data_IF_933976270075
#
_entry.id   IF_933976270075
#
_cell.length_a   1.000
_cell.length_b   1.000
_cell.length_c   1.000
_cell.angle_alpha   90.00
_cell.angle_beta   90.00
_cell.angle_gamma   90.00
#
_symmetry.space_group_name_H-M   'P 1'
#
loop_
_entity.id
_entity.type
_entity.pdbx_description
1 polymer ?
#
# COMPACT_ATOMS: atom_id res chain seq x y z
N UNK A 1 25.24 -20.78 32.91
CA UNK A 1 25.40 -19.29 33.20
C UNK A 1 24.02 -18.82 32.50
N UNK A 2 22.91 -17.99 32.65
CA UNK A 2 21.73 -17.83 32.21
C UNK A 2 21.92 -16.39 31.53
N UNK A 3 21.70 -16.78 29.99
CA UNK A 3 21.06 -15.61 29.29
C UNK A 3 19.43 -15.02 30.11
N UNK A 4 20.08 -14.08 30.98
CA UNK A 4 18.69 -12.76 31.09
C UNK A 4 18.36 -11.92 29.85
N UNK A 5 17.10 -12.68 29.63
CA UNK A 5 16.58 -11.54 28.31
C UNK A 5 15.68 -10.33 28.81
N UNK A 6 16.92 -9.46 28.60
CA UNK A 6 16.38 -7.99 29.13
C UNK A 6 15.28 -7.76 28.44
N UNK A 7 13.70 -8.15 28.82
CA UNK A 7 12.62 -7.62 28.37
C UNK A 7 12.50 -5.90 28.98
N UNK A 8 13.53 -4.87 28.57
CA UNK A 8 12.95 -3.66 29.09
C UNK A 8 11.71 -3.12 28.74
N UNK A 9 10.78 -2.85 29.36
CA UNK A 9 9.83 -2.62 29.17
C UNK A 9 9.50 -0.64 29.17
N UNK A 10 9.94 -0.14 28.71
CA UNK A 10 10.67 1.30 28.46
C UNK A 10 8.94 1.69 28.71
N UNK A 11 8.80 2.66 29.41
CA UNK A 11 7.75 3.84 29.58
C UNK A 11 7.36 4.97 27.99
N UNK A 12 6.21 4.51 27.58
CA UNK A 12 6.45 5.32 25.99
C UNK A 12 6.02 6.33 25.98
N UNK A 13 6.88 7.03 25.48
CA UNK A 13 6.93 9.21 25.58
C UNK A 13 5.49 9.32 25.17
N UNK A 14 5.08 10.78 26.12
CA UNK A 14 4.13 11.53 25.85
C UNK A 14 3.74 11.46 24.21
N UNK A 15 4.73 11.67 23.61
CA UNK A 15 3.47 11.66 22.11
C UNK A 15 3.10 10.12 21.36
N UNK A 16 3.87 8.72 22.04
CA UNK A 16 3.85 7.67 21.86
C UNK A 16 2.21 7.39 22.20
N UNK A 17 1.84 8.14 23.70
CA UNK A 17 0.82 7.91 24.25
C UNK A 17 -0.08 8.79 23.18
N UNK A 18 0.22 10.00 22.66
CA UNK A 18 -1.15 11.01 22.43
C UNK A 18 -0.85 10.44 20.91
N UNK A 19 -0.61 9.63 20.10
CA UNK A 19 -0.88 8.89 19.51
C UNK A 19 -1.94 7.61 19.50
N UNK A 20 -1.52 6.76 19.80
CA UNK A 20 -2.14 6.31 20.25
C UNK A 20 -3.47 6.12 21.24
N UNK A 21 -3.66 7.28 21.86
CA UNK A 21 -5.06 7.89 22.27
C UNK A 21 -5.74 8.55 20.79
N UNK A 22 -5.07 9.08 20.28
CA UNK A 22 -6.03 9.20 19.36
C UNK A 22 -6.20 8.00 17.95
N UNK A 23 -5.49 7.39 18.29
CA UNK A 23 -5.93 6.07 17.47
C UNK A 23 -6.85 5.52 17.84
N UNK A 24 -7.16 5.48 18.97
CA UNK A 24 -8.13 4.86 20.00
C UNK A 24 -9.36 5.65 19.86
N UNK A 25 -9.25 6.90 19.33
CA UNK A 25 -10.64 8.00 19.53
C UNK A 25 -10.76 7.81 18.16
N UNK A 26 -10.63 7.16 16.82
CA UNK A 26 -10.54 7.21 15.50
C UNK A 26 -12.14 5.54 15.43
N UNK A 27 -12.65 5.67 15.07
CA UNK A 27 -13.36 4.62 14.39
C UNK A 27 -12.63 3.18 13.79
N UNK A 28 -12.86 1.85 13.81
CA UNK A 28 -12.10 1.04 13.24
C UNK A 28 -12.35 0.56 12.19
N UNK A 29 -11.78 0.19 11.31
CA UNK A 29 -12.13 -0.61 9.89
C UNK A 29 -11.65 -1.90 9.72
N UNK A 30 -12.07 -2.67 9.12
CA UNK A 30 -12.20 -3.98 8.77
C UNK A 30 -12.43 -4.18 7.51
N UNK A 31 -11.46 -4.79 6.87
CA UNK A 31 -11.78 -4.85 5.58
C UNK A 31 -11.53 -6.75 4.93
N UNK A 32 -12.60 -6.64 4.63
CA UNK A 32 -12.18 -8.27 3.61
C UNK A 32 -11.51 -7.83 2.30
N UNK A 33 -10.64 -8.60 2.24
CA UNK A 33 -9.58 -8.62 0.92
C UNK A 33 -10.13 -10.28 -0.16
N UNK A 34 -10.40 -9.90 -1.03
CA UNK A 34 -10.23 -11.57 -1.66
C UNK A 34 -9.41 -11.47 -3.47
N UNK A 35 -9.51 -12.57 -3.85
CA UNK A 35 -8.56 -12.55 -4.98
C UNK A 35 -9.05 -11.99 -6.26
N UNK A 36 -10.30 -12.24 -6.24
CA UNK A 36 -10.69 -12.07 -7.48
C UNK A 36 -12.68 -11.47 -6.73
N UNK A 37 -13.11 -10.83 -8.34
CA UNK A 37 -14.76 -10.96 -7.80
C UNK A 37 -15.36 -11.92 -7.60
N UNK A 38 -16.14 -12.34 -6.73
CA UNK A 38 -17.15 -13.38 -6.62
C UNK A 38 -16.71 -14.57 -5.79
N UNK A 39 -15.43 -14.36 -4.67
CA UNK A 39 -14.89 -15.02 -4.04
C UNK A 39 -16.13 -15.31 -2.55
N UNK A 40 -17.17 -13.98 -2.70
CA UNK A 40 -18.18 -14.04 -1.73
C UNK A 40 -17.67 -12.88 -0.35
N UNK A 41 -16.88 -11.76 -0.65
CA UNK A 41 -16.79 -10.67 0.40
C UNK A 41 -17.96 -10.34 0.79
N UNK A 42 -18.80 -9.44 -0.42
CA UNK A 42 -19.72 -8.70 -0.04
C UNK A 42 -20.85 -9.86 1.04
N UNK A 43 -20.92 -11.02 0.80
CA UNK A 43 -21.59 -11.95 1.70
C UNK A 43 -21.20 -11.98 2.94
N UNK A 44 -20.08 -12.33 2.88
CA UNK A 44 -19.12 -12.11 4.36
C UNK A 44 -19.34 -11.07 4.99
N UNK A 45 -19.41 -9.83 4.38
CA UNK A 45 -19.05 -8.72 5.18
C UNK A 45 -20.65 -7.98 5.71
N UNK A 46 -21.57 -9.03 5.02
CA UNK A 46 -23.04 -8.80 5.09
C UNK A 46 -23.48 -9.70 6.57
N UNK A 47 -22.78 -10.94 6.48
CA UNK A 47 -23.19 -11.70 7.61
C UNK A 47 -22.74 -11.30 8.74
N UNK A 48 -21.45 -10.90 8.32
CA UNK A 48 -20.96 -10.00 9.98
C UNK A 48 -21.69 -8.57 10.45
N UNK A 49 -22.34 -8.41 9.89
CA UNK A 49 -23.12 -7.02 9.98
C UNK A 49 -24.33 -7.31 10.50
N UNK A 50 -24.95 -8.38 10.25
CA UNK A 50 -26.11 -9.56 10.67
C UNK A 50 -26.04 -9.90 12.12
N UNK A 51 -24.25 -10.20 12.30
CA UNK A 51 -23.86 -11.36 13.62
C UNK A 51 -24.09 -9.69 14.65
N UNK A 52 -23.21 -8.80 13.77
CA UNK A 52 -23.41 -7.82 15.23
C UNK A 52 -24.58 -7.04 15.04
N UNK A 53 -25.54 -7.05 14.54
CA UNK A 53 -27.01 -6.24 14.70
C UNK A 53 -27.72 -7.37 15.88
N UNK A 54 -27.38 -8.70 15.80
CA UNK A 54 -27.98 -9.58 16.94
C UNK A 54 -27.52 -9.49 17.81
N UNK A 55 -25.90 -8.88 18.20
CA UNK A 55 -25.66 -8.81 19.73
C UNK A 55 -26.26 -7.31 19.90
N UNK A 56 -26.61 -6.64 19.53
CA UNK A 56 -27.45 -5.41 19.38
C UNK A 56 -26.99 -3.56 19.43
N UNK A 57 -25.84 -4.47 18.49
CA UNK A 57 -24.60 -3.01 17.87
C UNK A 57 -25.62 -2.26 16.65
N UNK A 58 -25.36 -1.35 16.67
CA UNK A 58 -26.29 -0.51 15.82
C UNK A 58 -25.45 -0.15 14.04
N UNK A 59 -25.69 -0.84 13.85
CA UNK A 59 -25.65 -1.38 12.39
C UNK A 59 -26.58 -0.84 10.76
N UNK A 60 -25.99 -0.01 9.95
CA UNK A 60 -26.32 0.23 8.99
C UNK A 60 -25.54 0.02 7.59
N UNK A 61 -26.59 0.03 6.73
CA UNK A 61 -25.56 0.00 5.10
C UNK A 61 -25.99 1.06 4.29
N UNK A 62 -24.22 1.76 4.27
CA UNK A 62 -24.29 2.95 3.56
C UNK A 62 -24.57 2.51 2.16
N UNK A 63 -23.55 1.89 1.78
CA UNK A 63 -23.15 1.03 0.31
C UNK A 63 -22.91 -0.19 0.25
N UNK A 64 -23.83 -1.08 -0.47
CA UNK A 64 -23.72 -2.47 -0.83
C UNK A 64 -23.85 -2.43 -2.13
N UNK A 65 -23.69 -3.20 -3.21
CA UNK A 65 -23.79 -3.29 -4.34
C UNK A 65 -23.59 -4.81 -4.73
N UNK A 66 -24.75 -4.91 -5.24
CA UNK A 66 -25.40 -6.06 -4.75
C UNK A 66 -25.20 -7.37 -6.50
N UNK A 67 -24.96 -6.16 -7.25
CA UNK A 67 -24.60 -6.45 -8.76
C UNK A 67 -25.77 -7.66 -9.14
N UNK A 68 -26.58 -6.89 -8.91
CA UNK A 68 -28.08 -8.61 -9.47
C UNK A 68 -28.24 -9.45 -9.16
N UNK A 69 -27.26 -9.61 -8.03
CA UNK A 69 -27.07 -11.41 -7.02
C UNK A 69 -28.31 -11.33 -6.15
N UNK A 70 -29.14 -11.71 -6.64
CA UNK A 70 -30.60 -12.38 -6.08
C UNK A 70 -30.29 -12.73 -4.10
N UNK A 71 -29.19 -13.79 -4.09
CA UNK A 71 -29.07 -14.11 -2.81
C UNK A 71 -27.91 -12.97 -1.89
N UNK A 72 -27.20 -12.07 -2.49
CA UNK A 72 -26.66 -10.95 -2.12
C UNK A 72 -27.63 -10.16 -1.75
N UNK A 73 -28.68 -9.28 -2.88
CA UNK A 73 -30.13 -8.30 -2.30
C UNK A 73 -30.75 -8.94 -1.05
N UNK A 74 -30.93 -10.21 -1.09
CA UNK A 74 -31.96 -10.98 -0.06
C UNK A 74 -31.09 -10.92 1.36
N UNK A 75 -29.35 -10.83 1.38
CA UNK A 75 -28.78 -10.58 2.77
C UNK A 75 -29.09 -9.14 3.32
N UNK A 76 -29.23 -7.82 2.30
CA UNK A 76 -29.81 -6.52 3.21
C UNK A 76 -30.58 -7.06 4.13
N UNK A 77 -31.51 -7.73 3.74
CA UNK A 77 -32.59 -8.33 4.81
C UNK A 77 -33.01 -6.74 5.82
N UNK A 78 -33.27 -7.01 7.16
CA UNK A 78 -33.63 -6.21 7.69
C UNK A 78 -32.68 -4.92 8.62
N UNK A 79 -31.84 -5.08 8.01
CA UNK A 79 -30.73 -4.12 7.95
C UNK A 79 -30.64 -2.63 7.85
N UNK A 80 -31.04 -1.52 8.34
CA UNK A 80 -30.93 -0.16 8.15
C UNK A 80 -30.21 0.27 7.02
N UNK A 81 -30.77 0.99 5.82
CA UNK A 81 -30.07 1.19 4.94
C UNK A 81 -29.99 3.27 4.93
N UNK A 82 -28.98 3.47 4.75
CA UNK A 82 -28.77 5.02 4.27
C UNK A 82 -29.22 5.45 3.05
N UNK A 83 -29.84 6.52 2.95
CA UNK A 83 -30.27 6.77 0.77
C UNK A 83 -28.78 7.23 0.61
N UNK A 84 -28.71 6.49 -0.67
CA UNK A 84 -27.77 7.14 -1.80
C UNK A 84 -28.20 8.99 -1.94
N UNK A 85 -26.74 9.52 -2.14
CA UNK A 85 -26.94 10.73 -2.26
C UNK A 85 -27.13 10.99 -4.13
N UNK A 86 -28.04 12.09 -4.23
CA UNK A 86 -27.91 12.31 -5.66
C UNK A 86 -27.30 13.24 -5.84
N UNK A 87 -26.12 13.13 -7.57
CA UNK A 87 -25.37 14.14 -7.86
C UNK A 87 -25.15 13.88 -9.30
N UNK A 88 -25.80 15.06 -9.64
CA UNK A 88 -26.04 15.44 -10.82
C UNK A 88 -24.90 16.26 -11.63
N UNK A 89 -24.40 15.43 -12.66
CA UNK A 89 -22.87 15.23 -13.44
C UNK A 89 -23.19 15.38 -15.17
N UNK A 90 -23.23 16.46 -15.92
CA UNK A 90 -23.06 16.45 -17.59
C UNK A 90 -24.42 15.79 -17.56
N UNK A 91 -25.84 16.41 -16.79
CA UNK A 91 -26.75 16.40 -17.96
C UNK A 91 -27.48 14.60 -17.07
N UNK A 92 -26.77 14.20 -16.29
CA UNK A 92 -27.67 12.55 -15.80
C UNK A 92 -26.64 13.06 -13.80
N UNK A 93 -28.02 12.00 -13.69
CA UNK A 93 -28.23 11.68 -12.11
C UNK A 93 -27.39 11.00 -11.61
N UNK A 94 -26.16 10.86 -10.68
CA UNK A 94 -25.79 9.19 -10.13
C UNK A 94 -25.89 9.19 -8.54
N UNK A 95 -26.12 8.16 -8.23
CA UNK A 95 -25.97 7.87 -6.71
C UNK A 95 -25.03 7.28 -6.04
N UNK A 96 -25.02 7.95 -5.26
CA UNK A 96 -23.85 7.53 -4.46
C UNK A 96 -23.88 7.48 -2.99
N UNK A 97 -22.55 7.30 -2.16
CA UNK A 97 -22.23 6.99 -0.93
C UNK A 97 -23.16 8.17 -0.10
N UNK A 98 -23.61 8.88 0.89
CA UNK A 98 -23.74 9.87 1.51
C UNK A 98 -23.66 10.15 2.86
N UNK A 99 -21.85 10.16 2.97
CA UNK A 99 -21.48 10.55 4.11
C UNK A 99 -21.78 11.08 5.32
N UNK A 100 -22.55 11.95 4.79
CA UNK A 100 -23.00 13.53 5.40
C UNK A 100 -24.12 12.78 6.81
N UNK A 101 -25.02 11.97 5.42
CA UNK A 101 -25.91 11.21 6.47
C UNK A 101 -25.31 10.18 7.45
N UNK A 102 -24.72 9.34 6.87
CA UNK A 102 -23.63 8.61 7.66
C UNK A 102 -23.42 8.90 9.29
N UNK A 103 -22.58 10.21 9.18
CA UNK A 103 -22.13 10.81 10.16
C UNK A 103 -22.95 11.41 11.13
N UNK A 104 -24.01 12.14 10.07
CA UNK A 104 -25.21 12.97 10.86
C UNK A 104 -26.49 11.23 11.95
N UNK A 105 -26.18 10.64 11.34
CA UNK A 105 -26.75 8.93 11.95
C UNK A 105 -26.17 8.62 12.92
N UNK A 106 -25.03 8.59 12.58
CA UNK A 106 -24.08 8.48 14.02
C UNK A 106 -24.33 6.74 14.45
N UNK A 107 -23.86 5.63 13.26
CA UNK A 107 -23.95 4.41 14.29
C UNK A 107 -22.74 4.18 14.63
N UNK A 108 -22.88 3.11 15.10
CA UNK A 108 -21.59 2.18 15.73
C UNK A 108 -20.70 1.40 14.35
N UNK A 109 -21.78 1.17 13.37
CA UNK A 109 -20.66 0.54 12.10
C UNK A 109 -21.55 0.45 10.89
N UNK A 110 -20.93 1.29 10.58
CA UNK A 110 -21.81 1.24 8.90
C UNK A 110 -20.85 0.29 7.66
N UNK A 111 -21.66 -0.28 7.02
CA UNK A 111 -21.17 -1.31 5.99
C UNK A 111 -21.17 -0.60 4.44
N UNK A 112 -19.48 -0.51 3.53
CA UNK A 112 -19.75 0.09 2.79
C UNK A 112 -18.49 -0.76 1.63
N UNK A 113 -19.27 -1.33 0.54
CA UNK A 113 -18.66 -1.61 -0.56
C UNK A 113 -17.92 -1.20 -1.43
N UNK A 114 -16.77 -1.81 -2.53
CA UNK A 114 -16.15 -1.34 -2.94
C UNK A 114 -15.29 -0.06 -2.69
N UNK A 115 -14.09 -0.45 -1.70
CA UNK A 115 -13.67 0.28 -1.06
C UNK A 115 -12.60 1.12 -2.32
N UNK A 116 -11.93 0.47 -3.43
CA UNK A 116 -11.26 1.16 -4.46
C UNK A 116 -12.35 1.98 -5.29
N UNK A 117 -13.58 2.04 -5.24
CA UNK A 117 -14.35 2.86 -5.99
C UNK A 117 -13.96 4.07 -6.21
N UNK A 118 -14.25 4.69 -7.58
CA UNK A 118 -13.79 6.67 -7.77
C UNK A 118 -15.20 6.98 -7.70
N UNK A 119 -15.32 7.58 -6.91
CA UNK A 119 -16.25 8.83 -6.84
C UNK A 119 -16.85 9.45 -7.96
N UNK A 120 -18.13 9.45 -8.03
CA UNK A 120 -18.94 10.49 -9.43
C UNK A 120 -18.01 11.98 -8.97
N UNK A 121 -18.15 12.31 -10.36
CA UNK A 121 -17.17 13.61 -10.27
C UNK A 121 -18.04 14.70 -9.59
N UNK A 122 -17.96 15.87 -8.77
CA UNK A 122 -18.53 16.60 -7.87
C UNK A 122 -18.90 16.03 -6.78
N UNK A 123 -18.79 14.78 -6.24
CA UNK A 123 -18.23 14.88 -4.95
C UNK A 123 -17.33 14.95 -4.28
N UNK A 124 -17.71 15.40 -3.13
CA UNK A 124 -16.57 15.70 -1.68
C UNK A 124 -15.38 15.22 -1.93
N UNK A 125 -15.03 13.86 -2.05
CA UNK A 125 -13.51 13.17 -2.33
C UNK A 125 -13.79 12.61 -3.80
N UNK A 126 -12.31 12.26 -4.37
CA UNK A 126 -12.42 11.42 -5.33
C UNK A 126 -12.15 9.92 -5.48
N UNK A 127 -12.04 9.49 -4.21
CA UNK A 127 -12.28 8.06 -3.55
C UNK A 127 -13.12 7.56 -2.68
N UNK A 128 -13.66 6.59 -2.62
CA UNK A 128 -14.40 6.05 -1.79
C UNK A 128 -13.35 5.28 -0.57
N UNK A 129 -12.33 5.20 -0.54
CA UNK A 129 -11.50 5.03 0.89
C UNK A 129 -10.96 6.30 1.62
N UNK A 130 -11.34 7.67 0.51
CA UNK A 130 -11.17 9.04 1.49
C UNK A 130 -12.45 9.09 2.09
N UNK A 131 -13.50 8.89 1.47
CA UNK A 131 -15.31 9.03 2.30
C UNK A 131 -15.00 7.88 3.67
N UNK A 132 -14.17 6.52 3.60
CA UNK A 132 -14.29 5.68 4.64
C UNK A 132 -13.31 6.32 5.51
N UNK A 133 -12.24 7.06 5.34
CA UNK A 133 -11.24 7.57 6.31
C UNK A 133 -11.86 8.57 7.25
N UNK A 134 -12.91 9.52 6.71
CA UNK A 134 -13.54 10.24 7.18
C UNK A 134 -14.63 10.30 8.09
N UNK A 135 -15.06 9.32 7.37
CA UNK A 135 -16.31 8.18 8.73
C UNK A 135 -15.86 7.82 9.97
N UNK A 136 -14.39 6.87 9.44
CA UNK A 136 -13.61 7.00 10.74
C UNK A 136 -13.06 7.95 11.55
N UNK A 137 -12.79 8.97 11.30
CA UNK A 137 -12.24 9.74 12.18
C UNK A 137 -13.73 10.53 13.27
N UNK A 138 -14.57 10.01 12.33
CA UNK A 138 -15.95 10.90 12.98
C UNK A 138 -16.10 9.54 14.14
N UNK A 139 -15.33 8.28 14.45
CA UNK A 139 -15.81 7.52 15.45
C UNK A 139 -16.44 6.66 15.21
N UNK A 140 -16.81 6.13 13.83
CA UNK A 140 -17.88 4.95 13.39
C UNK A 140 -17.46 4.15 12.87
N UNK A 141 -17.44 2.88 13.13
CA UNK A 141 -16.56 1.45 12.24
C UNK A 141 -17.19 1.64 11.04
N UNK A 142 -15.83 0.67 10.20
CA UNK A 142 -16.43 0.57 8.84
C UNK A 142 -16.04 -0.87 8.53
N UNK A 143 -17.03 -1.69 8.20
CA UNK A 143 -16.88 -2.81 7.40
C UNK A 143 -16.97 -2.65 5.97
N UNK A 144 -15.49 -2.82 5.10
CA UNK A 144 -15.76 -2.55 4.15
C UNK A 144 -14.52 -4.07 3.40
N UNK A 145 -15.01 -3.80 1.51
CA UNK A 145 -14.55 -4.66 0.87
C UNK A 145 -13.40 -5.12 -0.24
N UNK A 146 -12.40 -4.94 -0.75
CA UNK A 146 -11.86 -5.03 -1.59
C UNK A 146 -11.27 -6.35 -2.56
N UNK A 147 -10.58 -6.12 -4.02
CA UNK A 147 -10.18 -7.07 -4.26
C UNK A 147 -8.60 -6.83 -4.49
N UNK A 148 -7.34 -7.43 -4.24
CA UNK A 148 -6.07 -7.47 -4.30
C UNK A 148 -5.74 -6.87 -5.20
N UNK A 149 -6.67 -6.81 -6.69
CA UNK A 149 -6.09 -5.99 -7.38
C UNK A 149 -5.82 -4.59 -7.59
N UNK A 150 -6.95 -3.96 -6.55
CA UNK A 150 -6.58 -2.75 -6.37
C UNK A 150 -5.49 -1.97 -5.66
N UNK A 151 -4.85 -3.09 -4.91
CA UNK A 151 -3.39 -2.78 -4.65
C UNK A 151 -2.14 -2.13 -5.23
N UNK A 152 -2.23 -0.70 -5.32
CA UNK A 152 -1.22 0.00 -5.67
C UNK A 152 -0.03 -0.92 -6.20
N UNK A 153 0.55 -1.30 -5.14
CA UNK A 153 2.25 -2.07 -5.23
C UNK A 153 1.82 -2.78 -6.66
N UNK A 154 0.66 -3.91 -6.51
CA UNK A 154 0.66 -5.22 -7.10
C UNK A 154 0.20 -5.02 -8.44
N UNK A 155 -0.23 -3.63 -9.07
CA UNK A 155 -1.31 -3.17 -10.42
C UNK A 155 0.13 -3.64 -11.66
N UNK A 156 1.26 -3.70 -11.61
CA UNK A 156 1.91 -4.30 -12.62
C UNK A 156 1.98 -5.69 -12.87
N UNK A 157 2.27 -6.39 -11.43
CA UNK A 157 2.60 -7.63 -11.38
C UNK A 157 0.53 -8.40 -11.97
N UNK A 158 -0.29 -7.69 -11.28
CA UNK A 158 -1.46 -8.36 -11.93
C UNK A 158 -1.74 -7.93 -13.50
N UNK A 159 -1.47 -6.69 -14.10
CA UNK A 159 -1.75 -6.37 -15.61
C UNK A 159 -0.73 -7.56 -16.08
N UNK A 160 0.60 -7.95 -15.68
CA UNK A 160 1.08 -9.01 -16.31
C UNK A 160 0.68 -10.55 -16.30
N UNK A 161 -0.08 -10.77 -15.48
CA UNK A 161 -0.63 -12.05 -14.86
C UNK A 161 -2.11 -12.32 -16.00
N UNK A 162 -2.79 -11.13 -15.58
CA UNK A 162 -4.45 -10.92 -16.17
C UNK A 162 -4.30 -10.50 -17.77
N UNK A 163 -3.64 -9.58 -18.06
CA UNK A 163 -3.45 -8.75 -19.04
C UNK A 163 -4.35 -7.59 -19.52
N UNK A 164 -4.93 -7.43 -17.92
CA UNK A 164 -6.13 -6.24 -17.89
C UNK A 164 -5.52 -5.46 -16.98
N UNK A 165 -5.43 -4.02 -17.66
CA UNK A 165 -5.55 -3.03 -16.82
C UNK A 165 -6.46 -2.60 -15.87
N UNK A 166 -6.35 -2.29 -14.47
CA UNK A 166 -7.30 -2.01 -13.45
C UNK A 166 -7.01 -0.47 -13.32
N UNK A 167 -8.25 0.18 -13.69
CA UNK A 167 -7.88 1.48 -13.75
C UNK A 167 -8.01 2.46 -12.14
N UNK A 168 -9.40 1.34 -11.29
CA UNK A 168 -9.43 1.72 -9.43
C UNK A 168 -8.33 1.30 -9.26
N UNK A 169 -7.69 2.61 -8.19
CA UNK A 169 -6.57 2.18 -7.00
C UNK A 169 -6.78 2.42 -5.85
N UNK A 170 -6.05 1.64 -4.66
CA UNK A 170 -5.74 2.13 -3.54
C UNK A 170 -4.73 1.93 -2.77
N UNK A 171 -4.45 3.20 -2.58
CA UNK A 171 -2.70 2.79 -1.63
C UNK A 171 -2.88 1.78 -0.19
N UNK A 172 -1.67 0.80 -0.46
CA UNK A 172 -1.45 -0.15 0.30
C UNK A 172 -1.48 0.17 2.23
N UNK A 173 -1.04 1.73 2.23
CA UNK A 173 -1.04 1.93 3.60
C UNK A 173 -2.65 1.85 4.28
N UNK A 174 -3.64 1.24 3.31
CA UNK A 174 -5.08 1.14 4.11
C UNK A 174 -5.16 -0.11 4.81
N UNK A 175 -4.15 -1.27 4.38
CA UNK A 175 -3.90 -2.04 5.13
C UNK A 175 -3.39 -2.53 6.71
N UNK A 176 -2.82 -1.04 6.73
CA UNK A 176 -2.01 -0.49 8.14
C UNK A 176 -3.26 0.27 9.08
N UNK A 177 -3.98 0.94 8.18
CA UNK A 177 -4.84 1.75 8.77
C UNK A 177 -6.31 0.74 9.26
N UNK A 178 -6.17 -0.38 8.45
CA UNK A 178 -7.20 -1.74 8.96
C UNK A 178 -6.92 -2.08 10.59
N UNK A 179 -7.90 -1.88 11.33
CA UNK A 179 -7.65 -2.60 12.88
C UNK A 179 -7.57 -4.36 12.30
N UNK A 180 -8.25 -4.75 11.41
CA UNK A 180 -8.48 -6.07 11.11
C UNK A 180 -8.20 -6.61 9.56
N UNK A 181 -8.20 -7.43 8.87
CA UNK A 181 -7.94 -8.07 7.17
C UNK A 181 -8.08 -9.29 7.40
N UNK A 182 -9.70 -9.43 6.77
CA UNK A 182 -10.10 -10.73 6.68
C UNK A 182 -9.81 -11.53 5.04
N UNK A 183 -8.73 -12.63 4.92
CA UNK A 183 -9.09 -13.18 3.58
C UNK A 183 -10.40 -14.10 3.31
N UNK A 184 -10.70 -13.51 2.12
CA UNK A 184 -11.77 -14.04 1.70
C UNK A 184 -11.45 -15.54 0.52
N UNK A 185 -10.99 -16.54 0.75
CA UNK A 185 -9.97 -17.21 -0.19
C UNK A 185 -11.15 -18.38 -0.91
N UNK A 186 -11.14 -18.29 -2.40
CA UNK A 186 -11.42 -19.76 -2.99
C UNK A 186 -11.27 -20.38 -3.54
N UNK A 187 -11.27 -21.39 -3.94
CA UNK A 187 -10.32 -22.20 -5.15
C UNK A 187 -10.70 -21.70 -6.62
N UNK A 188 -9.94 -21.88 -7.78
CA UNK A 188 -9.88 -20.82 -8.86
C UNK A 188 -11.16 -22.11 -9.35
N UNK A 189 -11.30 -23.19 -9.27
CA UNK A 189 -12.51 -24.28 -9.63
C UNK A 189 -13.85 -23.72 -9.31
N UNK A 190 -13.81 -23.40 -7.93
CA UNK A 190 -14.86 -22.84 -7.57
C UNK A 190 -15.22 -21.54 -8.19
N UNK A 191 -14.69 -20.85 -8.04
CA UNK A 191 -14.84 -19.52 -8.92
C UNK A 191 -15.62 -19.38 -10.39
N UNK A 192 -15.05 -20.36 -11.22
CA UNK A 192 -15.59 -20.67 -12.31
C UNK A 192 -16.61 -21.39 -12.51
N UNK A 193 -16.62 -22.00 -11.76
CA UNK A 193 -18.02 -23.12 -11.53
C UNK A 193 -19.06 -21.78 -10.91
N UNK A 194 -19.13 -20.86 -9.95
CA UNK A 194 -19.97 -19.93 -9.79
C UNK A 194 -19.60 -19.06 -11.11
N UNK A 195 -18.84 -18.76 -11.93
CA UNK A 195 -18.94 -17.78 -12.70
C UNK A 195 -20.07 -18.52 -14.06
N UNK A 196 -19.93 -19.78 -14.48
CA UNK A 196 -20.34 -20.38 -15.07
C UNK A 196 -22.02 -20.82 -14.86
N UNK A 197 -22.41 -20.72 -13.96
CA UNK A 197 -23.72 -20.44 -12.93
C UNK A 197 -23.98 -19.32 -12.82
N UNK A 198 -23.61 -18.75 -13.75
CA UNK A 198 -24.00 -16.99 -13.72
C UNK A 198 -24.00 -16.00 -12.25
N UNK A 199 -23.73 -16.36 -11.30
CA UNK A 199 -23.64 -16.05 -9.96
C UNK A 199 -22.81 -15.02 -9.43
N UNK A 200 -21.35 -14.41 -10.56
CA UNK A 200 -20.70 -13.37 -10.58
C UNK A 200 -21.23 -12.47 -11.89
N UNK A 201 -21.25 -12.84 -13.34
CA UNK A 201 -21.64 -11.71 -14.01
C UNK A 201 -22.76 -12.55 -15.18
N UNK A 202 -23.44 -11.08 -15.60
CA UNK A 202 -24.60 -11.78 -16.81
C UNK A 202 -23.73 -12.64 -17.70
N UNK A 203 -24.98 -13.34 -18.37
CA UNK A 203 -24.65 -14.33 -19.10
C UNK A 203 -23.81 -14.50 -20.28
N UNK A 204 -23.74 -12.87 -21.05
CA UNK A 204 -22.93 -12.41 -21.88
C UNK A 204 -21.34 -12.20 -22.06
N UNK A 205 -21.52 -11.90 -20.28
CA UNK A 205 -19.66 -11.33 -20.41
C UNK A 205 -19.23 -13.45 -19.79
N UNK A 206 -19.80 -14.07 -19.48
CA UNK A 206 -19.02 -15.25 -18.65
C UNK A 206 -17.99 -16.13 -19.88
N UNK A 207 -18.42 -16.06 -21.07
CA UNK A 207 -17.44 -17.25 -21.79
C UNK A 207 -16.04 -15.87 -22.21
N UNK A 208 -16.43 -14.74 -22.35
CA UNK A 208 -15.29 -13.63 -22.59
C UNK A 208 -14.47 -13.60 -20.86
N UNK A 209 -14.97 -13.45 -20.04
CA UNK A 209 -14.51 -13.78 -18.71
C UNK A 209 -13.55 -14.83 -18.61
N UNK A 210 -13.99 -16.08 -18.98
CA UNK A 210 -13.49 -17.47 -18.41
C UNK A 210 -12.29 -17.25 -19.50
N UNK A 211 -11.95 -16.94 -21.00
CA UNK A 211 -10.69 -17.01 -21.39
C UNK A 211 -9.66 -16.11 -20.67
N UNK A 212 -10.01 -14.91 -20.12
CA UNK A 212 -9.13 -13.65 -19.89
C UNK A 212 -8.81 -14.02 -18.15
N UNK A 213 -9.39 -13.49 -17.90
CA UNK A 213 -9.34 -13.22 -16.39
C UNK A 213 -9.70 -14.40 -15.55
N UNK A 214 -10.80 -14.81 -15.59
CA UNK A 214 -11.00 -16.23 -14.86
C UNK A 214 -10.32 -17.56 -15.31
N UNK A 215 -9.23 -17.46 -15.62
CA UNK A 215 -8.44 -19.00 -16.32
C UNK A 215 -7.80 -19.42 -14.94
N UNK A 216 -7.61 -20.80 -15.06
CA UNK A 216 -7.44 -21.59 -13.77
C UNK A 216 -5.88 -20.87 -13.04
N UNK A 217 -4.88 -20.48 -14.19
CA UNK A 217 -3.78 -20.09 -14.27
C UNK A 217 -4.05 -18.67 -13.38
N UNK A 218 -4.38 -17.90 -13.34
CA UNK A 218 -4.80 -16.46 -13.26
C UNK A 218 -5.14 -16.37 -12.14
N UNK A 219 -6.47 -16.90 -11.92
CA UNK A 219 -7.08 -16.87 -10.15
C UNK A 219 -5.95 -17.64 -9.20
N UNK A 220 -5.44 -18.90 -9.86
CA UNK A 220 -4.13 -19.29 -8.72
C UNK A 220 -3.31 -18.78 -8.47
N UNK A 221 -2.53 -17.54 -9.47
CA UNK A 221 -1.61 -16.76 -9.05
C UNK A 221 -2.17 -15.24 -8.82
N UNK A 222 -3.25 -15.33 -8.61
CA UNK A 222 -4.05 -14.06 -8.16
C UNK A 222 -4.07 -14.15 -6.44
N UNK A 223 -4.66 -15.91 -6.12
CA UNK A 223 -5.04 -16.26 -4.72
C UNK A 223 -3.31 -16.21 -3.85
N UNK A 224 -2.63 -17.15 -4.80
CA UNK A 224 -1.28 -16.85 -4.24
C UNK A 224 -0.88 -15.32 -3.54
N UNK A 225 -1.07 -14.53 -4.63
CA UNK A 225 -0.71 -12.96 -4.28
C UNK A 225 -1.46 -12.33 -2.74
N UNK A 226 -2.92 -12.80 -3.27
CA UNK A 226 -3.76 -12.47 -1.97
C UNK A 226 -3.07 -12.98 -0.50
N UNK A 227 -2.57 -14.07 -0.50
CA UNK A 227 -2.49 -14.78 0.35
C UNK A 227 -1.09 -14.35 0.78
N UNK A 228 0.00 -14.15 -0.07
CA UNK A 228 0.99 -13.54 0.31
C UNK A 228 1.05 -12.10 0.99
N UNK A 229 0.40 -11.23 0.11
CA UNK A 229 0.08 -10.16 0.67
C UNK A 229 -0.49 -9.70 2.32
N UNK A 230 -1.93 -10.52 2.79
CA UNK A 230 -2.33 -10.94 3.93
C UNK A 230 -1.34 -11.40 4.89
N UNK A 231 -0.29 -12.55 4.48
CA UNK A 231 1.02 -12.30 5.46
C UNK A 231 1.41 -11.84 5.48
N UNK A 232 2.28 -11.09 4.39
CA UNK A 232 3.08 -10.09 4.82
C UNK A 232 2.14 -8.86 5.81
N UNK A 233 1.04 -8.40 5.75
CA UNK A 233 0.38 -7.26 6.50
C UNK A 233 -0.15 -7.76 8.32
N UNK A 234 0.15 -9.35 8.55
CA UNK A 234 -0.10 -9.58 9.58
C UNK A 234 1.52 -9.93 9.94
N UNK A 235 2.58 -10.38 9.61
CA UNK A 235 3.76 -10.33 9.93
C UNK A 235 4.70 -8.75 10.32
N UNK A 236 4.13 -7.89 9.71
CA UNK A 236 3.70 -6.46 9.92
C UNK A 236 3.48 -6.07 11.10
N UNK A 237 2.34 -6.68 11.59
CA UNK A 237 2.21 -6.24 12.93
C UNK A 237 2.22 -6.46 14.12
N UNK A 238 2.95 -7.59 13.65
CA UNK A 238 3.24 -8.47 14.58
C UNK A 238 5.06 -7.89 14.95
N UNK A 239 5.53 -7.56 13.75
CA UNK A 239 7.36 -7.20 14.36
C UNK A 239 6.72 -5.35 14.26
N UNK A 240 5.87 -4.73 13.83
CA UNK A 240 5.61 -3.50 14.65
C UNK A 240 5.35 -3.29 15.55
N UNK A 241 5.38 -4.14 16.78
CA UNK A 241 5.49 -3.75 18.10
C UNK A 241 6.69 -3.56 18.58
N UNK A 242 7.73 -4.33 18.17
CA UNK A 242 9.47 -4.58 18.61
C UNK A 242 10.11 -3.98 18.02
N UNK A 243 10.09 -3.83 16.32
CA UNK A 243 10.87 -3.08 15.43
C UNK A 243 10.77 -1.45 15.84
N UNK A 244 8.94 -1.24 16.30
CA UNK A 244 8.76 -0.06 16.77
C UNK A 244 9.52 0.58 17.93
N UNK A 245 9.64 -0.40 19.52
CA UNK A 245 10.44 0.30 20.12
C UNK A 245 12.09 -0.12 19.88
N UNK A 246 12.55 -0.45 18.94
CA UNK A 246 14.04 -0.41 18.14
C UNK A 246 14.28 0.66 17.61
N UNK A 247 13.51 1.29 16.93
CA UNK A 247 13.47 2.03 15.46
C UNK A 247 13.06 3.53 16.32
N UNK A 248 12.27 3.90 17.31
CA UNK A 248 11.61 5.23 18.12
C UNK A 248 13.38 5.42 18.52
N UNK A 249 13.65 4.57 19.48
CA UNK A 249 15.15 4.31 19.99
C UNK A 249 16.28 4.89 19.61
N UNK A 250 16.13 4.68 18.16
CA UNK A 250 17.43 4.70 16.95
C UNK A 250 17.34 6.00 15.97
N UNK A 251 16.02 6.34 15.93
CA UNK A 251 16.18 7.59 15.15
C UNK A 251 16.82 7.03 13.47
N UNK A 252 16.39 5.79 12.99
CA UNK A 252 16.99 5.08 11.76
C UNK A 252 16.38 6.71 10.92
N UNK A 253 17.42 6.38 10.02
CA UNK A 253 18.01 7.60 8.91
C UNK A 253 18.56 6.48 7.16
N UNK A 254 17.89 6.38 6.58
CA UNK A 254 18.39 5.94 5.02
C UNK A 254 18.81 6.51 3.97
N UNK A 255 19.60 6.45 3.36
CA UNK A 255 20.74 7.24 2.35
C UNK A 255 20.13 5.95 1.23
N UNK A 256 19.20 6.58 0.04
CA UNK A 256 19.36 5.79 -0.85
C UNK A 256 20.08 6.37 -1.86
N UNK A 257 20.89 5.34 -2.73
CA UNK A 257 22.38 6.13 -3.68
C UNK A 257 21.87 5.98 -5.25
N UNK A 258 21.55 7.04 -5.62
CA UNK A 258 20.30 6.80 -6.71
C UNK A 258 21.87 7.34 -8.34
N UNK A 259 21.49 6.69 -9.29
CA UNK A 259 22.50 7.49 -10.47
C UNK A 259 21.84 7.52 -11.96
N UNK A 260 22.19 8.27 -12.70
CA UNK A 260 21.45 8.32 -13.56
C UNK A 260 21.23 7.00 -14.84
N UNK A 261 20.47 5.60 -14.20
CA UNK A 261 20.13 4.68 -15.13
C UNK A 261 18.87 4.99 -15.27
N UNK A 262 18.22 3.59 -15.56
CA UNK A 262 16.71 3.27 -15.86
C UNK A 262 16.21 2.63 -14.73
N UNK A 263 17.11 1.91 -13.43
CA UNK A 263 16.52 1.53 -12.19
C UNK A 263 16.54 2.50 -10.88
N UNK A 264 16.67 3.78 -11.30
CA UNK A 264 16.96 4.75 -10.01
C UNK A 264 15.53 4.93 -9.32
N UNK A 265 14.15 5.21 -10.38
CA UNK A 265 13.29 5.17 -9.92
C UNK A 265 12.80 3.88 -9.19
N UNK A 266 12.98 2.63 -9.64
CA UNK A 266 12.47 1.73 -8.65
C UNK A 266 13.13 1.27 -7.67
N UNK A 267 14.66 1.67 -7.17
CA UNK A 267 15.20 2.01 -6.29
C UNK A 267 15.10 3.51 -5.24
N UNK A 268 14.59 3.93 -5.71
CA UNK A 268 13.71 5.36 -4.76
C UNK A 268 12.72 4.99 -4.16
N UNK A 269 12.10 3.87 -4.88
CA UNK A 269 10.82 3.20 -4.56
C UNK A 269 10.60 1.81 -3.62
N UNK A 270 11.91 1.09 -3.71
CA UNK A 270 12.53 0.08 -2.99
C UNK A 270 12.84 0.60 -1.40
N UNK A 271 13.66 1.86 -1.64
CA UNK A 271 14.78 2.03 -0.27
C UNK A 271 13.20 3.50 0.27
N UNK A 272 12.24 3.13 -0.16
CA UNK A 272 10.73 4.05 0.24
C UNK A 272 9.67 3.04 0.75
N UNK A 273 9.67 2.43 0.49
CA UNK A 273 9.26 0.78 0.96
C UNK A 273 10.05 0.55 2.52
N UNK A 274 10.95 0.20 2.28
CA UNK A 274 12.21 -0.10 3.74
C UNK A 274 12.24 1.03 4.26
N UNK A 275 12.24 2.59 4.21
CA UNK A 275 11.89 3.96 5.20
C UNK A 275 10.79 4.10 5.71
N UNK A 276 9.50 3.76 5.01
CA UNK A 276 8.40 3.20 5.62
C UNK A 276 7.76 1.73 6.91
N UNK A 277 8.76 0.95 6.34
CA UNK A 277 8.57 0.19 7.19
C UNK A 277 9.54 0.06 8.24
N UNK A 278 10.72 0.97 8.37
CA UNK A 278 11.56 1.16 9.40
C UNK A 278 11.08 2.40 10.34
N UNK A 279 10.06 2.95 9.49
CA UNK A 279 9.63 4.37 9.96
C UNK A 279 11.00 5.69 10.10
N UNK A 280 11.29 5.02 9.12
CA UNK A 280 12.85 6.20 9.22
C UNK A 280 12.81 7.52 8.09
N UNK A 281 13.82 8.22 8.32
CA UNK A 281 14.31 9.26 7.52
C UNK A 281 14.94 9.10 6.58
N UNK A 282 14.01 8.99 5.26
CA UNK A 282 14.52 8.82 4.07
C UNK A 282 15.14 10.15 3.39
N UNK A 283 16.52 9.68 2.63
CA UNK A 283 17.49 10.82 2.32
C UNK A 283 17.56 10.52 0.81
N UNK A 284 17.35 10.93 -0.40
CA UNK A 284 17.73 10.07 -1.71
C UNK A 284 19.07 11.18 -2.55
N UNK A 285 20.01 10.66 -2.88
CA UNK A 285 21.20 10.85 -3.24
C UNK A 285 21.51 11.12 -4.44
N UNK A 286 21.60 11.99 -5.29
CA UNK A 286 22.13 11.94 -6.03
C UNK A 286 23.54 12.85 -6.69
N UNK A 287 24.38 11.93 -7.58
CA UNK A 287 26.04 13.64 -7.77
C UNK A 287 25.85 13.32 -9.08
N UNK A 288 26.64 14.29 -9.42
CA UNK A 288 26.03 15.15 -11.20
C UNK A 288 27.62 15.32 -11.26
N UNK A 289 28.22 15.45 -12.68
CA UNK A 289 29.39 15.95 -12.86
C UNK A 289 28.96 17.26 -13.71
N UNK A 290 29.20 18.10 -13.15
CA UNK A 290 29.32 19.42 -13.74
C UNK A 290 27.84 20.10 -12.84
N UNK A 291 27.35 21.35 -13.54
CA UNK A 291 26.45 21.91 -13.13
C UNK A 291 24.82 21.75 -13.76
N UNK A 292 23.82 21.61 -12.47
CA UNK A 292 22.53 21.35 -13.28
C UNK A 292 21.69 22.06 -14.45
N UNK A 293 22.59 23.04 -14.80
CA UNK A 293 22.07 24.34 -15.83
C UNK A 293 22.72 23.21 -16.88
N UNK A 294 24.07 22.58 -16.78
CA UNK A 294 24.48 22.20 -18.50
C UNK A 294 24.30 21.01 -18.34
N UNK A 295 23.33 20.28 -17.56
CA UNK A 295 22.38 18.67 -18.31
C UNK A 295 22.12 18.80 -19.12
N UNK A 296 21.99 17.75 -20.38
CA UNK A 296 20.60 17.80 -21.60
C UNK A 296 19.84 17.92 -20.55
N UNK A 297 18.74 17.99 -21.68
CA UNK A 297 17.04 18.55 -20.78
C UNK A 297 16.34 16.94 -20.82
N UNK A 298 16.59 15.63 -21.27
CA UNK A 298 16.14 14.39 -21.08
C UNK A 298 16.97 14.16 -19.49
N UNK A 299 18.01 14.82 -19.50
CA UNK A 299 18.76 14.33 -17.85
C UNK A 299 18.02 14.66 -16.89
N UNK A 300 17.77 16.57 -17.02
CA UNK A 300 16.98 17.52 -16.21
C UNK A 300 15.59 16.90 -15.63
N UNK A 301 14.88 16.64 -16.79
CA UNK A 301 13.69 16.14 -16.64
C UNK A 301 13.47 14.80 -15.82
N UNK A 302 14.69 13.97 -15.82
CA UNK A 302 14.58 12.73 -14.95
C UNK A 302 14.81 12.66 -13.75
N UNK A 303 15.50 13.77 -13.45
CA UNK A 303 16.01 14.18 -12.24
C UNK A 303 14.83 15.47 -11.10
N UNK A 304 13.84 15.57 -12.31
CA UNK A 304 12.93 16.71 -11.71
C UNK A 304 11.47 15.36 -11.60
N UNK A 305 11.74 14.32 -11.90
CA UNK A 305 10.93 13.32 -11.62
C UNK A 305 11.41 12.45 -10.83
N UNK A 306 12.59 12.31 -10.25
CA UNK A 306 12.99 12.01 -8.73
C UNK A 306 12.66 13.16 -7.41
N UNK A 307 12.67 14.22 -7.63
CA UNK A 307 12.66 15.29 -6.95
C UNK A 307 11.06 15.68 -6.12
N UNK A 308 10.59 14.97 -7.67
CA UNK A 308 8.93 15.12 -7.26
C UNK A 308 8.53 13.87 -6.44
N UNK A 309 8.85 12.40 -6.91
CA UNK A 309 8.90 11.40 -5.93
C UNK A 309 9.34 11.33 -4.97
N UNK A 310 10.70 12.27 -4.60
CA UNK A 310 10.95 12.58 -3.24
C UNK A 310 9.95 13.35 -2.28
N UNK A 311 9.22 14.32 -3.04
CA UNK A 311 8.71 15.09 -2.70
C UNK A 311 7.05 14.23 -1.80
N UNK A 312 6.82 13.51 -2.96
CA UNK A 312 5.49 12.34 -2.62
C UNK A 312 6.14 11.25 -1.42
N UNK A 313 7.18 11.41 -1.41
CA UNK A 313 7.32 10.30 -0.29
C UNK A 313 8.08 11.06 1.34
N UNK A 314 7.94 12.09 0.94
CA UNK A 314 8.23 13.10 2.33
C UNK A 314 9.88 12.81 2.31
N UNK A 315 10.46 12.14 1.52
CA UNK A 315 12.12 12.28 1.93
C UNK A 315 13.01 13.39 1.19
N UNK A 316 13.88 13.56 1.82
CA UNK A 316 14.76 14.59 1.46
C UNK A 316 15.66 14.40 -0.04
N UNK A 317 15.36 14.98 -0.88
CA UNK A 317 16.40 14.86 -2.04
C UNK A 317 17.79 15.76 -1.95
N UNK A 318 18.71 15.12 -2.07
CA UNK A 318 20.45 15.68 -1.84
C UNK A 318 20.73 15.79 -3.48
N UNK A 319 21.49 16.63 -4.20
CA UNK A 319 21.97 16.31 -5.11
C UNK A 319 23.22 17.20 -5.07
N UNK A 320 24.17 16.43 -5.36
CA UNK A 320 25.87 16.43 -4.72
C UNK A 320 26.56 17.01 -6.51
N UNK A 321 27.62 17.60 -6.34
CA UNK A 321 28.21 17.85 -7.44
C UNK A 321 29.68 16.78 -7.09
N UNK A 322 30.24 16.51 -8.12
CA UNK A 322 31.13 15.57 -8.25
C UNK A 322 32.80 15.77 -8.44
N UNK A 323 33.20 16.82 -7.50
CA UNK A 323 34.42 17.40 -7.97
C UNK A 323 35.81 16.60 -7.65
N UNK A 324 35.82 15.93 -9.20
CA UNK A 324 36.91 15.03 -9.04
C UNK A 324 37.03 14.06 -8.54
N UNK A 325 36.45 13.75 -7.21
CA UNK A 325 36.35 12.56 -5.88
C UNK A 325 35.69 11.46 -6.77
N UNK A 326 35.90 10.43 -5.75
CA UNK A 326 35.36 8.97 -6.24
C UNK A 326 33.81 9.59 -5.52
N UNK A 327 32.69 8.37 -6.20
CA UNK A 327 31.60 8.93 -5.71
C UNK A 327 31.28 8.25 -4.44
N UNK A 328 32.05 6.94 -3.61
CA UNK A 328 32.28 7.07 -2.18
C UNK A 328 32.21 7.93 -1.38
N UNK A 329 32.97 8.86 -1.92
CA UNK A 329 33.09 9.81 -0.52
C UNK A 329 32.23 11.01 -0.27
N UNK A 330 31.69 11.10 -1.57
CA UNK A 330 30.48 12.05 -1.77
C UNK A 330 29.73 11.12 -0.84
N UNK A 331 29.22 9.65 -0.98
CA UNK A 331 28.26 8.67 0.15
C UNK A 331 28.31 9.37 1.17
N UNK A 332 29.90 9.14 1.66
CA UNK A 332 30.27 8.96 3.30
C UNK A 332 30.37 10.39 3.72
N UNK A 333 30.64 11.22 3.47
CA UNK A 333 30.32 12.33 3.55
C UNK A 333 29.12 13.18 3.84
N UNK A 334 28.04 12.87 3.27
CA UNK A 334 26.23 12.45 3.17
C UNK A 334 25.75 12.31 4.27
N UNK A 335 26.47 10.61 4.20
CA UNK A 335 26.24 10.01 5.76
C UNK A 335 26.41 9.99 6.94
N UNK A 336 27.88 10.22 7.09
CA UNK A 336 28.29 11.28 7.97
C UNK A 336 27.31 12.49 8.77
N UNK A 337 27.08 13.25 7.36
CA UNK A 337 26.64 15.00 8.04
C UNK A 337 25.29 14.70 8.26
N UNK A 338 24.55 13.68 7.65
CA UNK A 338 23.34 13.52 8.31
C UNK A 338 23.10 12.54 9.23
N UNK A 339 23.87 11.91 10.25
CA UNK A 339 23.97 10.80 10.48
C UNK A 339 22.99 9.56 10.19
N UNK A 340 23.56 8.72 9.33
CA UNK A 340 22.69 7.90 8.27
C UNK A 340 23.00 6.64 8.95
N UNK A 341 21.97 5.74 9.35
CA UNK A 341 22.57 4.36 9.71
C UNK A 341 22.35 3.34 8.47
N UNK A 342 21.53 3.58 7.76
CA UNK A 342 21.77 2.45 7.02
C UNK A 342 21.96 3.07 5.01
N UNK A 343 22.47 2.75 4.26
CA UNK A 343 22.65 3.10 3.15
C UNK A 343 22.14 2.22 1.97
N UNK A 344 21.40 2.24 1.12
CA UNK A 344 20.81 1.53 0.10
C UNK A 344 21.42 1.79 -1.23
N UNK A 345 22.07 1.10 -1.82
CA UNK A 345 22.69 0.99 -3.30
C UNK A 345 22.27 -0.08 -4.39
N UNK A 346 22.32 0.42 -6.16
CA UNK A 346 21.95 -0.29 -6.91
C UNK A 346 22.79 -1.31 -7.17
N UNK A 347 22.37 -2.52 -6.83
CA UNK A 347 23.49 -3.61 -7.76
C UNK A 347 24.10 -3.24 -9.42
N UNK A 348 25.56 -2.33 -9.45
CA UNK A 348 26.19 -2.30 -10.26
C UNK A 348 26.18 -2.94 -11.19
N UNK A 349 25.89 -3.05 -12.69
CA UNK A 349 26.28 -4.10 -13.46
C UNK A 349 27.81 -3.51 -14.15
N UNK A 350 28.97 -4.37 -13.05
CA UNK A 350 30.40 -4.30 -13.25
C UNK A 350 30.62 -5.60 -13.88
N UNK A 351 31.62 -5.57 -14.74
CA UNK A 351 32.35 -6.65 -14.67
C UNK A 351 32.95 -7.21 -13.69
N UNK A 352 33.23 -8.25 -12.96
CA UNK A 352 34.21 -8.93 -12.28
C UNK A 352 35.84 -8.31 -12.37
N UNK A 353 36.05 -8.02 -13.85
CA UNK A 353 37.20 -7.34 -13.92
C UNK A 353 37.78 -5.62 -13.34
N UNK A 354 36.66 -5.19 -13.48
CA UNK A 354 35.76 -3.56 -13.00
C UNK A 354 35.81 -3.82 -11.69
N UNK A 355 35.39 -4.64 -11.25
CA UNK A 355 35.34 -4.64 -9.48
C UNK A 355 37.24 -4.75 -9.06
N UNK A 356 37.99 -5.41 -9.72
CA UNK A 356 39.06 -5.66 -9.04
C UNK A 356 40.18 -3.77 -9.45
N UNK A 357 40.04 -3.55 -10.64
CA UNK A 357 40.87 -2.27 -10.83
C UNK A 357 40.21 -0.93 -10.33
N UNK A 358 38.89 -0.66 -9.88
CA UNK A 358 37.93 0.30 -9.31
C UNK A 358 38.28 -0.06 -8.30
N UNK A 359 37.76 -0.92 -7.42
CA UNK A 359 37.36 -1.15 -6.13
C UNK A 359 35.88 -1.57 -5.57
N UNK A 360 35.91 -2.33 -4.48
CA UNK A 360 34.28 -2.18 -4.42
C UNK A 360 34.03 -0.91 -3.84
N UNK A 361 33.21 -0.23 -4.55
CA UNK A 361 32.25 0.98 -3.50
C UNK A 361 31.70 0.72 -1.99
N UNK A 362 30.92 -0.59 -2.16
CA UNK A 362 30.75 -1.23 -0.90
C UNK A 362 31.94 -1.16 0.19
N UNK A 363 33.09 -1.92 -0.37
CA UNK A 363 34.14 -2.42 0.47
C UNK A 363 34.62 -0.78 0.67
N UNK A 364 34.69 0.37 0.44
CA UNK A 364 35.14 1.11 0.37
C UNK A 364 34.67 2.28 1.19
N UNK A 365 33.00 2.33 1.93
CA UNK A 365 32.28 2.57 2.37
C UNK A 365 32.39 2.22 3.58
N UNK A 366 32.53 0.93 3.73
CA UNK A 366 32.95 -0.34 5.12
C UNK A 366 33.57 0.30 5.97
N UNK A 367 35.09 0.62 4.71
CA UNK A 367 36.30 1.14 5.74
C UNK A 367 36.31 2.25 6.19
N UNK A 368 35.45 3.51 5.39
CA UNK A 368 35.17 4.55 6.40
C UNK A 368 34.13 5.01 7.15
N UNK A 369 33.40 4.20 7.26
CA UNK A 369 31.99 4.37 8.32
C UNK A 369 31.64 3.08 9.19
N UNK A 370 31.68 3.52 10.55
CA UNK A 370 31.55 2.08 11.59
C UNK A 370 29.74 2.45 11.93
N UNK A 371 29.08 1.05 11.73
CA UNK A 371 27.84 1.27 12.35
C UNK A 371 27.11 1.82 11.51
N UNK A 372 26.97 1.44 10.06
CA UNK A 372 25.74 1.69 9.12
C UNK A 372 26.03 0.39 8.07
N UNK A 373 24.76 0.02 7.71
CA UNK A 373 24.41 -0.94 7.03
C UNK A 373 24.30 -0.79 5.70
N UNK A 374 24.55 -1.87 4.78
CA UNK A 374 24.27 -1.36 3.40
C UNK A 374 23.55 -2.35 2.73
N UNK A 375 22.86 -2.01 1.83
CA UNK A 375 21.76 -3.34 1.18
C UNK A 375 22.10 -2.80 0.00
N UNK A 376 22.14 -3.58 -0.67
CA UNK A 376 22.62 -4.25 -2.29
C UNK A 376 21.19 -4.45 -2.89
N UNK A 377 20.77 -3.71 -3.75
CA UNK A 377 19.66 -4.25 -4.23
C UNK A 377 19.36 -4.88 -5.68
N UNK A 378 19.04 -5.61 -5.87
CA UNK A 378 19.90 -6.87 -7.36
C UNK A 378 18.76 -5.69 -8.14
N UNK A 379 19.56 -6.00 -9.35
CA UNK A 379 18.66 -5.39 -10.84
C UNK A 379 18.22 -6.69 -11.31
N UNK A 380 16.25 -6.09 -11.74
CA UNK A 380 15.37 -6.69 -13.01
C UNK A 380 16.19 -6.93 -14.41
N UNK A 381 16.91 -7.85 -14.56
CA UNK A 381 17.09 -7.85 -16.29
C UNK A 381 16.18 -7.96 -17.18
N UNK A 382 16.42 -7.03 -17.64
CA UNK A 382 15.43 -6.98 -18.85
C UNK A 382 16.60 -8.27 -19.49
N UNK A 383 15.81 -9.46 -19.50
CA UNK A 383 16.10 -10.23 -21.24
C UNK A 383 15.65 -9.51 -22.11
#
# INVERSE_FOLDING_TARGET
MSEEQDFSFRRKTPEELLEEIERLKKGKLKIYIGSAPGVGKTYRMLTEAHELAKEGIDVVIGLVETHNREETAAMIGDLEIIPLKSIDYKSTTFHDLDVEAIIARNPDVVVIDELAHSNIPGSKHAKRFQDVLEILDHRINVLSAVNIQHLESLHDVIQTITGIKVRERIPDYLLDVASEVILIDITAETLQKRLREGKIYASNKINQSLENFFTQRNLSALRELALREVADDVDDKTDKEEARRQAIAMNEKILVCVKNDDNAEKLIRRGWRISNRLRAELFILTAISGDYSELDPYTQKKYNTWKKLATEFGATFIMEKKNNCKIFHVITEIAKKHHITQIILGQSVKTRLEELTKGSIVGAIMRETDGIDIHIVADSRKN
#
